data_IF_641581644212
#
_entry.id   IF_641581644212
#
_cell.length_a   1.000
_cell.length_b   1.000
_cell.length_c   1.000
_cell.angle_alpha   90.00
_cell.angle_beta   90.00
_cell.angle_gamma   90.00
#
_symmetry.space_group_name_H-M   'P 1'
#
loop_
_entity.id
_entity.type
_entity.pdbx_description
1 polymer ?
#
# COMPACT_ATOMS: atom_id res chain seq x y z
N UNK A 1 14.91 -5.64 -13.69
CA UNK A 1 14.92 -7.03 -13.18
C UNK A 1 14.73 -7.01 -11.48
N UNK A 2 13.37 -7.19 -11.13
CA UNK A 2 13.10 -7.38 -10.04
C UNK A 2 13.11 -9.14 -9.11
N UNK A 3 13.69 -8.39 -7.91
CA UNK A 3 14.31 -10.04 -7.47
C UNK A 3 13.53 -10.24 -5.65
N UNK A 4 12.97 -11.01 -5.42
CA UNK A 4 12.18 -11.01 -3.93
C UNK A 4 13.21 -10.69 -3.10
N UNK A 5 13.10 -10.28 -2.37
CA UNK A 5 13.82 -10.07 -1.03
C UNK A 5 12.67 -10.18 0.75
N UNK A 6 13.09 -9.74 1.68
CA UNK A 6 12.84 -10.57 2.77
C UNK A 6 11.44 -9.24 3.43
N UNK A 7 11.30 -8.55 2.24
CA UNK A 7 10.66 -7.25 2.29
C UNK A 7 8.64 -7.70 1.77
N UNK A 8 7.75 -7.71 2.41
CA UNK A 8 6.08 -7.83 2.25
C UNK A 8 5.64 -6.73 2.14
N UNK A 9 4.96 -6.58 0.90
CA UNK A 9 3.97 -5.82 1.06
C UNK A 9 2.67 -6.60 0.07
N UNK A 10 1.61 -5.82 0.75
CA UNK A 10 0.48 -6.05 0.20
C UNK A 10 0.00 -5.93 -1.51
N UNK A 11 0.83 -5.01 -2.23
CA UNK A 11 1.10 -4.98 -3.54
C UNK A 11 1.38 -6.17 -4.05
N UNK A 12 2.96 -6.08 -3.46
CA UNK A 12 3.79 -7.08 -4.13
C UNK A 12 3.10 -8.56 -3.98
N UNK A 13 2.42 -8.71 -3.07
CA UNK A 13 2.00 -10.31 -2.52
C UNK A 13 1.02 -10.23 -3.69
N UNK A 14 0.28 -9.36 -4.59
CA UNK A 14 -0.84 -9.41 -5.19
C UNK A 14 -0.68 -9.50 -6.48
N UNK A 15 0.85 -9.22 -7.12
CA UNK A 15 1.14 -9.09 -8.63
C UNK A 15 1.99 -10.16 -8.71
N UNK A 16 2.62 -10.69 -7.60
CA UNK A 16 3.69 -11.94 -7.76
C UNK A 16 3.35 -13.12 -7.57
N UNK A 17 2.24 -13.20 -7.09
CA UNK A 17 1.46 -13.98 -6.71
C UNK A 17 0.15 -14.78 -7.69
N UNK A 18 -0.77 -13.45 -7.90
CA UNK A 18 -1.58 -13.91 -8.85
C UNK A 18 -1.12 -14.58 -10.17
N UNK A 19 0.19 -13.70 -10.64
CA UNK A 19 0.80 -14.37 -11.73
C UNK A 19 1.05 -15.62 -11.63
N UNK A 20 1.26 -16.44 -10.73
CA UNK A 20 2.27 -17.64 -10.36
C UNK A 20 0.54 -18.75 -10.32
N UNK A 21 -0.33 -18.21 -9.93
CA UNK A 21 -1.56 -18.64 -9.93
C UNK A 21 -1.81 -18.85 -11.42
N UNK A 22 -2.25 -17.56 -12.18
CA UNK A 22 -2.22 -17.49 -13.54
C UNK A 22 -1.96 -17.98 -14.77
N UNK A 23 -0.40 -18.23 -14.13
CA UNK A 23 0.16 -19.27 -15.21
C UNK A 23 0.02 -20.79 -15.04
N UNK A 24 0.10 -21.13 -13.83
CA UNK A 24 -0.76 -22.78 -13.83
C UNK A 24 -1.44 -22.79 -14.19
N UNK A 25 -2.80 -22.39 -14.23
CA UNK A 25 -4.54 -22.16 -14.90
C UNK A 25 -4.47 -22.11 -15.91
N UNK A 26 -3.46 -21.65 -16.41
CA UNK A 26 -3.35 -21.74 -18.05
C UNK A 26 -2.71 -22.43 -18.57
N UNK A 27 -1.69 -23.06 -17.64
CA UNK A 27 -0.42 -24.45 -18.01
C UNK A 27 -1.77 -25.28 -18.21
N UNK A 28 -2.45 -25.72 -17.11
CA UNK A 28 -3.65 -26.80 -17.25
C UNK A 28 -4.74 -26.57 -18.08
N UNK A 29 -5.06 -25.14 -18.80
CA UNK A 29 -5.88 -25.11 -19.76
C UNK A 29 -5.31 -24.88 -21.83
N UNK A 30 -4.31 -24.98 -21.84
CA UNK A 30 -3.94 -24.58 -23.09
C UNK A 30 -3.15 -25.66 -22.95
N UNK A 31 -2.35 -25.88 -22.51
CA UNK A 31 -1.40 -27.40 -22.86
C UNK A 31 -2.47 -28.62 -22.59
N UNK A 32 -2.58 -29.51 -23.16
CA UNK A 32 -3.17 -30.85 -23.41
C UNK A 32 -2.76 -31.63 -22.64
N UNK A 33 -1.86 -31.61 -21.27
CA UNK A 33 -1.39 -32.30 -20.79
C UNK A 33 -1.76 -33.76 -20.45
N UNK A 34 -0.78 -34.72 -20.55
CA UNK A 34 -1.50 -36.19 -20.21
C UNK A 34 -1.99 -35.97 -18.59
N UNK A 35 -2.84 -37.34 -18.60
CA UNK A 35 -3.77 -37.03 -17.16
C UNK A 35 -2.86 -36.93 -15.55
N UNK A 36 -1.65 -37.75 -16.27
CA UNK A 36 -0.91 -37.60 -14.68
C UNK A 36 -0.07 -36.32 -14.59
N UNK A 37 0.24 -36.21 -15.84
CA UNK A 37 0.84 -34.05 -15.78
C UNK A 37 -0.46 -33.01 -15.74
N UNK A 38 -1.46 -33.39 -15.41
CA UNK A 38 -2.60 -32.67 -15.27
C UNK A 38 -2.82 -32.62 -13.32
N UNK A 39 -2.40 -34.03 -12.77
CA UNK A 39 -2.24 -34.28 -11.48
C UNK A 39 -1.52 -33.38 -10.73
N UNK A 40 -0.29 -33.05 -11.57
CA UNK A 40 1.33 -33.02 -10.84
C UNK A 40 0.68 -31.21 -10.74
N UNK A 41 0.22 -30.78 -11.83
CA UNK A 41 0.08 -29.15 -12.00
C UNK A 41 -0.99 -29.22 -11.02
N UNK A 42 -2.57 -29.91 -10.69
CA UNK A 42 -3.68 -29.83 -9.92
C UNK A 42 -2.66 -30.09 -8.41
N UNK A 43 -1.95 -30.61 -8.07
CA UNK A 43 -1.08 -30.85 -6.84
C UNK A 43 -0.25 -29.69 -6.60
N UNK A 44 0.58 -29.20 -7.62
CA UNK A 44 0.99 -28.11 -7.61
C UNK A 44 0.81 -26.77 -7.33
N UNK A 45 -1.07 -26.40 -7.70
CA UNK A 45 -1.84 -25.07 -7.53
C UNK A 45 -2.43 -25.40 -6.25
N UNK A 46 -2.78 -26.34 -6.19
CA UNK A 46 -3.37 -27.02 -4.13
C UNK A 46 -1.98 -26.58 -3.68
N UNK A 47 -1.28 -27.25 -3.28
CA UNK A 47 0.24 -26.32 -2.55
C UNK A 47 0.45 -25.27 -2.75
N UNK A 48 0.28 -24.39 -3.80
CA UNK A 48 0.35 -23.26 -3.71
C UNK A 48 -0.37 -22.73 -2.90
N UNK A 49 -1.17 -22.58 -3.26
CA UNK A 49 -2.75 -22.10 -2.56
C UNK A 49 -2.76 -22.08 -0.68
N UNK A 50 -1.98 -23.38 -0.30
CA UNK A 50 -2.12 -23.71 0.87
C UNK A 50 -1.02 -23.40 1.71
N UNK A 51 0.01 -22.66 0.79
CA UNK A 51 1.29 -22.25 1.26
C UNK A 51 1.15 -20.65 0.99
N UNK A 52 0.41 -20.25 0.43
CA UNK A 52 -0.54 -18.67 0.50
C UNK A 52 -1.49 -18.40 1.50
N UNK A 53 -2.14 -19.59 1.65
CA UNK A 53 -3.26 -19.74 2.99
C UNK A 53 -2.20 -19.31 4.53
N UNK A 54 -1.07 -20.27 4.84
CA UNK A 54 -0.32 -20.34 5.85
C UNK A 54 0.58 -19.02 6.03
N UNK A 55 1.10 -18.68 4.62
CA UNK A 55 2.16 -16.90 4.69
C UNK A 55 0.99 -15.94 5.22
N UNK A 56 -0.04 -15.90 4.23
CA UNK A 56 -1.01 -14.62 4.99
C UNK A 56 -1.06 -14.73 6.46
N UNK A 57 -1.90 -15.87 7.32
CA UNK A 57 -1.73 -16.21 8.37
C UNK A 57 -0.46 -15.77 9.13
N UNK A 58 0.49 -15.84 9.00
CA UNK A 58 1.53 -15.96 9.58
C UNK A 58 1.95 -13.93 9.21
N UNK A 59 1.81 -13.53 7.97
CA UNK A 59 1.84 -12.10 7.90
C UNK A 59 0.75 -11.52 8.43
N UNK A 60 -0.51 -11.72 8.44
CA UNK A 60 -1.96 -11.35 9.55
C UNK A 60 -1.30 -9.91 10.85
N UNK A 61 -0.78 -10.92 11.62
CA UNK A 61 -0.37 -9.96 12.68
C UNK A 61 0.34 -8.73 12.42
N UNK A 62 1.63 -8.84 11.69
CA UNK A 62 2.28 -7.52 11.19
C UNK A 62 1.79 -6.59 10.66
N UNK A 63 0.81 -6.91 9.25
CA UNK A 63 0.06 -6.33 9.01
C UNK A 63 -1.25 -5.32 9.48
N UNK A 64 -1.50 -6.00 10.56
CA UNK A 64 -2.63 -5.79 11.55
C UNK A 64 -1.77 -4.50 12.84
N UNK A 65 -0.29 -5.05 13.07
CA UNK A 65 0.59 -3.95 13.45
C UNK A 65 0.79 -2.60 13.09
N UNK A 66 0.75 -3.06 11.85
CA UNK A 66 0.63 -1.24 10.66
C UNK A 66 -0.41 -0.89 10.75
N UNK A 67 -1.69 -1.53 10.37
CA UNK A 67 -2.89 -0.70 10.48
C UNK A 67 -2.75 -0.10 11.62
N UNK A 68 -2.61 -0.47 12.87
CA UNK A 68 -2.65 -0.11 14.44
C UNK A 68 -1.75 1.23 14.98
N UNK A 69 -0.79 1.19 14.07
CA UNK A 69 0.15 2.48 13.54
C UNK A 69 -0.31 3.40 12.89
N UNK A 70 -1.10 3.23 11.89
CA UNK A 70 -1.53 4.36 10.74
C UNK A 70 -2.90 4.87 11.74
N UNK A 71 -4.04 3.77 12.79
CA UNK A 71 -4.65 4.60 13.70
C UNK A 71 -4.32 5.67 14.77
N UNK A 72 -2.82 4.83 15.21
CA UNK A 72 -2.23 5.56 16.32
C UNK A 72 -1.75 7.06 15.61
N UNK A 73 -1.32 7.16 14.38
CA UNK A 73 -1.12 8.37 13.90
C UNK A 73 -2.09 9.26 13.58
N UNK A 74 -3.56 8.98 12.91
CA UNK A 74 -4.40 9.56 13.00
C UNK A 74 -4.96 10.33 14.01
N UNK A 75 -4.76 8.92 15.41
CA UNK A 75 -5.77 9.64 16.73
C UNK A 75 -4.53 10.75 16.84
N UNK A 76 -3.54 10.60 17.13
CA UNK A 76 -2.50 12.22 17.40
C UNK A 76 -2.52 13.41 16.41
N UNK A 77 -2.83 12.57 15.45
CA UNK A 77 -3.45 13.78 14.82
C UNK A 77 -4.45 15.08 14.88
N UNK A 78 -5.52 14.48 15.46
CA UNK A 78 -6.86 14.82 15.73
C UNK A 78 -6.70 15.46 17.19
N UNK A 79 -5.60 14.54 18.37
CA UNK A 79 -5.64 15.05 19.59
C UNK A 79 -5.07 16.69 19.37
N UNK A 80 -3.69 16.90 18.93
CA UNK A 80 -3.25 18.20 18.12
C UNK A 80 -4.13 19.20 17.49
N UNK A 81 -5.15 18.65 16.84
CA UNK A 81 -6.28 19.24 15.90
C UNK A 81 -5.15 19.30 14.11
N UNK A 82 -4.96 18.68 14.22
CA UNK A 82 -4.49 18.62 12.50
C UNK A 82 -5.01 17.84 11.78
N UNK A 83 -5.36 18.34 10.44
CA UNK A 83 -5.64 17.76 9.43
C UNK A 83 -4.65 17.03 8.46
N UNK A 84 -3.29 17.63 8.61
CA UNK A 84 -2.15 17.23 7.77
C UNK A 84 -0.70 17.16 8.35
N UNK A 85 -0.36 15.89 8.20
CA UNK A 85 0.78 15.62 9.19
C UNK A 85 2.16 15.11 7.80
N UNK A 86 3.17 15.37 8.53
CA UNK A 86 4.63 14.66 8.19
C UNK A 86 4.62 13.80 8.90
N UNK A 87 4.92 12.59 8.50
CA UNK A 87 5.66 11.11 9.42
C UNK A 87 7.38 10.77 8.71
N UNK A 88 7.61 10.43 9.54
CA UNK A 88 9.34 10.04 8.92
C UNK A 88 9.10 8.16 9.35
N UNK A 89 8.97 7.55 8.09
CA UNK A 89 8.97 6.08 8.06
C UNK A 89 10.39 5.11 7.94
N UNK A 90 10.96 5.93 7.60
CA UNK A 90 12.50 5.58 7.19
C UNK A 90 12.84 4.64 7.95
N UNK A 91 12.89 4.26 9.13
CA UNK A 91 13.17 2.63 9.96
C UNK A 91 11.72 2.17 10.79
N UNK A 92 10.55 2.24 10.47
CA UNK A 92 10.03 1.86 10.87
C UNK A 92 9.29 0.33 10.12
N UNK A 93 9.54 -0.66 10.68
CA UNK A 93 9.05 -2.04 10.02
C UNK A 93 8.54 -2.69 10.73
N UNK A 94 7.29 -3.79 10.56
CA UNK A 94 6.24 -4.16 11.86
C UNK A 94 7.11 -6.03 11.10
N UNK A 95 7.06 -6.99 12.10
CA UNK A 95 7.82 -8.59 11.65
C UNK A 95 9.38 -8.79 12.22
N UNK A 96 9.05 -9.93 11.41
CA UNK A 96 10.79 -10.41 11.65
C UNK A 96 12.19 -10.07 10.56
N UNK A 97 13.23 -10.50 10.80
CA UNK A 97 14.27 -9.87 9.97
C UNK A 97 14.18 -11.12 8.73
N UNK A 98 13.14 -12.02 8.49
CA UNK A 98 12.92 -12.75 7.54
C UNK A 98 11.39 -12.35 6.71
N UNK A 99 10.42 -11.68 7.83
CA UNK A 99 9.14 -11.04 7.06
C UNK A 99 9.52 -9.62 7.61
N UNK A 100 9.18 -8.90 6.69
CA UNK A 100 9.29 -7.74 7.00
C UNK A 100 8.37 -6.92 6.55
N UNK A 101 7.05 -6.33 7.04
CA UNK A 101 5.87 -5.52 6.71
C UNK A 101 6.67 -4.14 6.67
N UNK A 102 6.61 -3.18 5.97
CA UNK A 102 7.42 -2.08 5.82
C UNK A 102 6.14 -1.00 6.05
N UNK A 103 5.76 0.07 6.26
CA UNK A 103 4.89 1.26 5.65
C UNK A 103 5.53 2.16 4.81
N UNK A 104 5.38 1.33 3.39
CA UNK A 104 5.04 1.66 2.18
C UNK A 104 4.60 2.80 1.51
N UNK A 105 5.00 3.21 0.26
CA UNK A 105 4.59 4.59 -0.42
C UNK A 105 2.25 5.06 -0.19
N UNK A 106 1.87 3.43 0.28
CA UNK A 106 0.43 3.73 0.40
C UNK A 106 0.20 4.37 1.90
N UNK A 107 0.96 4.64 2.77
CA UNK A 107 0.73 4.92 3.62
C UNK A 107 0.11 6.50 3.81
N UNK A 108 0.60 7.15 2.64
CA UNK A 108 -0.56 8.68 2.60
C UNK A 108 -2.66 8.08 2.65
N UNK A 109 -2.20 7.10 1.58
CA UNK A 109 -3.70 6.65 1.18
C UNK A 109 -4.04 5.70 2.31
N UNK A 110 -3.41 4.74 2.69
CA UNK A 110 -4.30 3.92 4.03
C UNK A 110 -4.55 4.63 5.16
N UNK A 111 -3.72 6.03 5.62
CA UNK A 111 -4.17 6.80 6.61
C UNK A 111 -5.27 8.17 5.85
N UNK A 112 -5.32 8.15 4.81
CA UNK A 112 -6.62 8.99 4.38
C UNK A 112 -7.81 8.30 4.30
N UNK A 113 -7.64 6.92 4.15
CA UNK A 113 -8.76 6.08 3.98
C UNK A 113 -9.62 5.70 5.03
N UNK A 114 -8.64 5.69 6.00
CA UNK A 114 -8.89 5.47 7.47
C UNK A 114 -9.51 6.16 8.49
N UNK A 115 -8.83 7.21 8.16
CA UNK A 115 -9.44 8.48 8.88
C UNK A 115 -10.84 8.94 8.52
N UNK A 116 -11.06 8.46 6.91
CA UNK A 116 -11.89 9.14 6.47
C UNK A 116 -13.11 8.14 6.87
N UNK A 117 -13.18 7.35 7.64
CA UNK A 117 -14.45 6.23 8.14
C UNK A 117 -15.32 7.20 8.74
N UNK A 118 -14.68 8.31 9.81
CA UNK A 118 -15.83 9.28 10.24
C UNK A 118 -16.78 10.20 9.91
N UNK A 119 -16.33 9.94 8.61
CA UNK A 119 -16.78 10.90 7.48
C UNK A 119 -16.00 12.14 6.93
N UNK A 120 -16.24 12.42 5.67
CA UNK A 120 -15.39 13.54 4.94
C UNK A 120 -14.50 14.76 5.78
N UNK A 121 -15.15 15.24 7.07
CA UNK A 121 -14.74 16.22 8.12
C UNK A 121 -13.54 15.80 8.85
N UNK A 122 -13.48 14.24 9.20
CA UNK A 122 -12.40 13.66 9.61
C UNK A 122 -11.36 13.19 9.10
N UNK A 123 -11.18 13.23 7.57
CA UNK A 123 -10.08 12.69 7.08
C UNK A 123 -8.86 13.58 7.30
N UNK A 124 -7.56 12.90 7.82
CA UNK A 124 -6.26 13.27 7.71
C UNK A 124 -5.19 12.92 6.60
N UNK A 125 -4.73 13.80 6.40
CA UNK A 125 -3.73 13.94 4.97
C UNK A 125 -2.30 13.44 5.62
N UNK A 126 -2.07 12.82 5.84
CA UNK A 126 -0.50 12.11 5.82
C UNK A 126 0.70 12.30 4.83
N UNK A 127 1.42 12.42 4.67
CA UNK A 127 2.90 12.77 3.88
C UNK A 127 4.28 11.81 4.88
N UNK A 128 4.41 11.26 3.62
CA UNK A 128 6.23 10.92 4.40
C UNK A 128 7.24 11.39 4.06
N UNK A 129 8.44 11.38 5.05
CA UNK A 129 10.12 12.03 4.66
C UNK A 129 10.05 11.67 3.12
N UNK A 130 10.23 10.14 3.16
CA UNK A 130 10.36 9.73 1.73
C UNK A 130 10.08 10.48 0.66
N UNK A 131 9.06 11.11 0.39
CA UNK A 131 8.24 11.57 -0.69
C UNK A 131 9.18 12.89 -0.53
N UNK A 132 9.75 13.12 0.16
CA UNK A 132 10.89 14.33 -0.14
C UNK A 132 11.89 13.71 -1.70
N UNK A 133 12.14 12.37 -1.62
CA UNK A 133 12.83 11.86 -2.91
C UNK A 133 12.45 12.11 -4.32
N UNK A 134 10.88 12.50 -4.18
CA UNK A 134 10.12 12.71 -5.45
C UNK A 134 10.32 14.10 -6.20
N UNK A 135 11.03 14.03 -7.39
CA UNK A 135 11.31 15.37 -8.06
C UNK A 135 10.44 16.34 -7.95
N UNK A 136 10.80 17.52 -7.65
CA UNK A 136 9.88 18.63 -7.54
C UNK A 136 9.05 19.12 -6.28
N UNK A 137 8.73 17.62 -5.30
CA UNK A 137 8.53 17.53 -3.98
C UNK A 137 9.23 18.82 -3.13
N UNK A 138 10.92 18.94 -3.42
CA UNK A 138 11.79 19.44 -2.55
C UNK A 138 11.48 20.97 -2.28
N UNK A 139 10.39 21.75 -2.91
CA UNK A 139 9.84 22.60 -3.10
C UNK A 139 9.04 23.10 -2.00
N UNK A 140 8.07 22.10 -1.51
CA UNK A 140 7.10 22.00 -0.25
C UNK A 140 6.23 21.12 -0.11
N UNK A 141 6.71 19.94 0.91
CA UNK A 141 6.07 18.74 0.87
C UNK A 141 4.67 18.93 1.63
N UNK A 142 5.22 19.86 2.56
CA UNK A 142 3.54 20.18 3.44
C UNK A 142 2.59 20.79 3.06
N UNK A 143 2.91 21.51 1.07
CA UNK A 143 1.53 21.34 -0.13
C UNK A 143 1.01 20.26 -0.55
N UNK A 144 1.68 19.17 -0.20
CA UNK A 144 0.80 17.97 -1.06
C UNK A 144 -0.02 17.30 -0.32
N UNK A 145 -1.34 16.56 -0.98
CA UNK A 145 -2.17 15.55 0.22
C UNK A 145 -1.80 14.05 -0.25
N UNK A 146 -1.58 13.73 -1.38
CA UNK A 146 -0.85 12.31 -1.50
C UNK A 146 0.65 12.32 -1.98
N UNK A 147 0.84 10.96 -2.37
CA UNK A 147 2.51 10.48 -3.20
C UNK A 147 2.23 10.39 -4.70
N UNK A 148 3.54 10.73 -5.83
CA UNK A 148 4.07 10.04 -6.79
C UNK A 148 3.27 8.80 -7.59
N UNK A 149 1.99 8.92 -7.08
CA UNK A 149 0.72 8.63 -7.75
C UNK A 149 -0.19 9.20 -7.47
N UNK A 150 -0.63 9.85 -8.78
CA UNK A 150 -1.47 11.19 -8.73
C UNK A 150 -1.72 12.28 -8.73
N UNK A 151 -1.34 12.62 -10.29
CA UNK A 151 -1.53 14.13 -10.75
C UNK A 151 -3.09 14.26 -10.52
N UNK A 152 -3.54 14.70 -9.16
CA UNK A 152 -5.00 14.60 -8.91
C UNK A 152 -5.06 16.23 -8.64
N UNK A 153 -6.20 17.08 -9.44
CA UNK A 153 -6.95 18.25 -8.89
C UNK A 153 -7.54 17.50 -7.43
N UNK A 154 -7.14 18.67 -6.40
CA UNK A 154 -8.23 18.33 -5.18
C UNK A 154 -9.79 17.94 -5.53
N UNK A 155 -10.43 18.69 -7.08
CA UNK A 155 -11.73 18.19 -7.43
C UNK A 155 -11.76 16.80 -8.00
N UNK A 156 -11.21 16.00 -7.94
CA UNK A 156 -10.99 14.43 -8.16
C UNK A 156 -11.45 14.04 -6.97
N UNK A 157 -11.14 14.43 -5.57
CA UNK A 157 -11.45 13.84 -4.52
C UNK A 157 -12.91 14.05 -4.20
N UNK A 158 -13.97 13.09 -4.11
CA UNK A 158 -15.24 13.05 -3.88
C UNK A 158 -15.31 13.96 -2.39
N UNK A 159 -16.23 14.96 -2.31
CA UNK A 159 -16.48 15.62 -1.20
C UNK A 159 -17.78 15.17 -0.43
N UNK A 160 -18.10 14.03 -0.81
CA UNK A 160 -18.75 12.96 0.07
C UNK A 160 -18.02 12.04 1.10
N UNK A 161 -16.94 11.87 0.66
CA UNK A 161 -16.00 10.73 1.54
C UNK A 161 -14.62 11.74 2.02
N UNK A 162 -14.17 12.85 1.30
CA UNK A 162 -13.22 13.32 1.51
C UNK A 162 -13.36 14.54 1.45
N UNK A 163 -13.23 15.60 2.85
CA UNK A 163 -12.69 17.01 2.82
C UNK A 163 -11.64 17.17 3.06
N UNK A 164 -10.64 17.84 2.20
CA UNK A 164 -9.45 18.49 2.92
C UNK A 164 -9.52 19.54 4.05
N UNK A 165 -8.75 19.36 5.21
CA UNK A 165 -8.54 20.51 5.92
C UNK A 165 -7.86 22.04 5.36
N UNK A 166 -8.50 22.91 6.03
CA UNK A 166 -7.87 24.27 5.89
C UNK A 166 -6.37 24.37 5.55
N UNK A 167 -5.62 24.42 4.25
CA UNK A 167 -4.09 24.66 3.91
C UNK A 167 -3.48 25.28 3.06
N UNK A 168 -2.40 25.34 2.44
CA UNK A 168 -2.26 25.33 0.74
C UNK A 168 -1.71 24.07 0.58
N UNK A 169 -2.66 24.10 -0.29
CA UNK A 169 -2.39 22.84 -1.22
C UNK A 169 -1.75 23.13 -2.59
N UNK A 170 -1.04 22.49 -3.58
CA UNK A 170 -0.12 22.42 -4.60
C UNK A 170 -0.39 20.94 -5.62
N UNK A 171 -0.97 21.31 -6.75
CA UNK A 171 -1.14 20.13 -7.91
C UNK A 171 0.42 19.28 -7.46
N UNK A 172 0.80 18.41 -8.09
CA UNK A 172 1.82 18.24 -8.80
C UNK A 172 2.08 18.87 -9.92
N UNK A 173 3.46 19.11 -9.76
CA UNK A 173 4.44 19.62 -11.27
C UNK A 173 3.88 18.31 -12.48
N UNK A 174 3.14 18.60 -13.26
CA UNK A 174 2.82 18.24 -14.52
C UNK A 174 4.22 18.26 -15.00
N UNK A 175 5.26 17.37 -14.78
CA UNK A 175 6.48 17.00 -15.19
C UNK A 175 6.97 15.87 -15.18
N UNK A 176 6.84 14.45 -16.02
CA UNK A 176 7.74 13.35 -16.13
C UNK A 176 7.31 12.44 -14.62
N UNK A 177 6.06 11.77 -14.46
CA UNK A 177 6.75 10.61 -13.70
C UNK A 177 7.43 9.53 -14.63
N UNK A 178 8.67 9.09 -13.91
CA UNK A 178 9.67 8.71 -14.66
C UNK A 178 8.80 6.86 -14.95
#
# INVERSE_FOLDING_TARGET
>A
MYLPDTTHDRYREQVDYGLMVWVLFMAMHTCWAPPRSRMVLLLALVGALAYRATAMIQLAPYYQARTAWHEALIDQAHARGLRKVIVDTGNITFGTARDQVTPYWSTGVECLLLSAREGPSHAVSVITTHDRQCTGVEQGLAGYVMRCWDVIDTGYLDSRWFQVGTGIYKPLPMGALP
#
